data_IF_230137521150
#
_entry.id   IF_230137521150
#
_cell.length_a   1.000
_cell.length_b   1.000
_cell.length_c   1.000
_cell.angle_alpha   90.00
_cell.angle_beta   90.00
_cell.angle_gamma   90.00
#
_symmetry.space_group_name_H-M   'P 1'
#
loop_
_entity.id
_entity.type
_entity.pdbx_description
1 polymer ?
#
# COMPACT_ATOMS: atom_id res chain seq x y z
N UNK A 1 6.40 0.32 -7.92
CA UNK A 1 6.87 0.63 -8.91
C UNK A 1 5.77 0.94 -9.67
N UNK A 2 5.33 2.23 -9.95
CA UNK A 2 4.33 3.16 -10.82
C UNK A 2 4.14 2.86 -12.05
N UNK A 3 2.90 2.26 -13.06
CA UNK A 3 2.97 2.69 -13.97
C UNK A 3 1.98 3.58 -14.66
N UNK A 4 2.11 4.46 -15.46
CA UNK A 4 1.14 5.49 -15.88
C UNK A 4 0.23 4.86 -16.95
N UNK A 5 -0.97 4.93 -16.58
CA UNK A 5 -2.14 4.53 -17.62
C UNK A 5 -2.85 6.11 -18.39
N UNK A 6 -3.27 6.53 -17.79
CA UNK A 6 -3.34 8.43 -18.19
C UNK A 6 -2.44 8.85 -17.68
N UNK A 7 -3.03 10.41 -18.27
CA UNK A 7 -2.33 11.78 -17.14
C UNK A 7 -2.31 12.02 -15.63
N UNK A 8 -3.66 11.31 -15.62
CA UNK A 8 -4.22 11.75 -13.68
C UNK A 8 -4.09 10.19 -12.80
N UNK A 9 -4.25 8.71 -14.22
CA UNK A 9 -4.42 7.57 -13.61
C UNK A 9 -3.50 6.89 -13.65
N UNK A 10 -2.97 6.07 -12.26
CA UNK A 10 -1.68 5.08 -12.92
C UNK A 10 -1.57 3.66 -11.86
N UNK A 11 -1.39 2.20 -12.75
CA UNK A 11 -1.22 1.37 -11.91
C UNK A 11 -0.45 1.54 -10.63
N UNK A 12 -0.45 0.71 -9.69
CA UNK A 12 0.76 1.11 -8.89
C UNK A 12 1.04 -0.64 -8.09
N UNK A 13 1.89 -1.52 -7.92
CA UNK A 13 2.69 -2.71 -7.37
C UNK A 13 3.82 -2.21 -6.39
N UNK A 14 3.90 -2.47 -5.63
CA UNK A 14 4.72 -2.21 -4.24
C UNK A 14 4.88 -3.83 -3.68
N UNK A 15 5.93 -3.98 -2.68
CA UNK A 15 6.00 -4.55 -1.60
C UNK A 15 6.38 -3.89 -0.24
N UNK A 16 5.61 -5.06 0.87
CA UNK A 16 5.32 -4.16 1.69
C UNK A 16 5.69 -5.29 2.95
N UNK A 17 6.53 -4.63 3.78
CA UNK A 17 7.00 -5.26 4.95
C UNK A 17 6.01 -4.84 6.06
N UNK A 18 5.42 -5.53 7.00
CA UNK A 18 4.54 -5.81 8.16
C UNK A 18 4.95 -6.68 9.69
N UNK A 19 4.96 -5.88 10.36
CA UNK A 19 5.18 -7.23 11.42
C UNK A 19 4.01 -6.60 12.22
N UNK A 20 3.21 -8.09 12.62
CA UNK A 20 2.10 -8.33 13.98
C UNK A 20 2.84 -8.48 15.01
N UNK A 21 2.66 -8.02 16.30
CA UNK A 21 2.88 -8.74 17.51
C UNK A 21 1.47 -9.29 17.71
N UNK A 22 1.50 -10.55 18.00
CA UNK A 22 0.59 -11.62 18.96
C UNK A 22 0.87 -11.55 20.24
N UNK A 23 -0.14 -10.62 21.32
CA UNK A 23 0.39 -10.82 22.35
C UNK A 23 -0.48 -11.87 23.24
N UNK A 24 -0.22 -13.43 22.92
CA UNK A 24 -0.74 -13.78 23.61
C UNK A 24 -0.23 -14.94 24.44
N UNK A 25 -0.45 -14.49 25.72
CA UNK A 25 -0.22 -15.42 27.11
C UNK A 25 1.36 -15.90 27.32
N UNK A 26 1.99 -14.68 27.36
CA UNK A 26 3.61 -15.04 27.48
C UNK A 26 4.60 -15.40 26.85
N UNK A 27 4.66 -15.25 24.88
CA UNK A 27 5.54 -15.75 24.39
C UNK A 27 5.33 -14.35 23.12
N UNK A 28 6.41 -13.34 23.30
CA UNK A 28 6.28 -13.07 22.08
C UNK A 28 6.46 -12.92 20.59
N UNK A 29 5.82 -13.62 20.03
CA UNK A 29 6.08 -14.17 19.03
C UNK A 29 6.04 -13.00 17.90
N UNK A 30 7.11 -12.52 17.56
CA UNK A 30 6.74 -11.13 16.35
C UNK A 30 6.57 -11.74 14.93
N UNK A 31 5.67 -11.97 14.38
CA UNK A 31 5.58 -12.02 12.62
C UNK A 31 6.17 -11.41 11.79
N UNK A 32 6.41 -11.57 10.91
CA UNK A 32 7.24 -10.54 10.31
C UNK A 32 6.48 -11.08 8.44
N UNK A 33 5.92 -10.35 7.78
CA UNK A 33 5.36 -10.30 6.79
C UNK A 33 5.70 -9.66 5.59
N UNK A 34 5.96 -10.38 4.48
CA UNK A 34 6.24 -9.21 3.19
C UNK A 34 5.63 -9.98 2.04
N UNK A 35 4.99 -8.86 1.68
CA UNK A 35 3.89 -9.65 0.73
C UNK A 35 3.85 -7.92 -0.48
N UNK A 36 3.24 -8.49 -1.45
CA UNK A 36 3.14 -7.76 -3.08
C UNK A 36 1.44 -7.65 -2.50
N UNK A 37 1.67 -5.78 -2.98
CA UNK A 37 0.67 -5.18 -3.27
C UNK A 37 0.41 -4.34 -4.47
N UNK A 38 -1.17 -4.27 -5.26
CA UNK A 38 -1.03 -4.08 -6.58
C UNK A 38 -2.86 -3.25 -6.48
N UNK A 39 -2.91 -2.34 -7.05
CA UNK A 39 -3.90 -1.81 -7.42
C UNK A 39 -3.52 -0.69 -8.12
N UNK A 40 -4.14 0.59 -8.26
CA UNK A 40 -3.88 1.77 -8.81
C UNK A 40 -4.61 3.12 -7.98
N UNK A 41 -4.10 4.19 -8.41
CA UNK A 41 -4.51 5.70 -7.78
C UNK A 41 -4.73 6.58 -9.24
N UNK A 42 -5.05 7.87 -8.55
CA UNK A 42 -5.58 9.09 -9.28
C UNK A 42 -4.66 10.07 -8.59
N UNK A 43 -3.73 10.88 -9.69
CA UNK A 43 -2.48 11.65 -9.35
C UNK A 43 -3.68 13.19 -9.93
N UNK A 44 -3.64 13.97 -8.98
CA UNK A 44 -3.74 15.23 -9.42
C UNK A 44 -3.62 16.59 -8.89
N UNK A 45 -2.98 17.40 -9.56
CA UNK A 45 -2.42 18.97 -9.16
C UNK A 45 -1.69 19.62 -9.91
N UNK A 46 -1.96 20.51 -9.41
CA UNK A 46 -1.31 22.42 -10.55
C UNK A 46 0.19 22.27 -10.07
N UNK A 47 1.02 23.08 -11.86
CA UNK A 47 2.22 23.63 -11.62
C UNK A 47 3.28 22.18 -11.08
N UNK A 48 4.03 22.14 -10.33
CA UNK A 48 4.76 21.09 -9.68
C UNK A 48 4.43 20.06 -8.95
N UNK A 49 3.32 20.95 -7.93
CA UNK A 49 2.31 19.49 -7.17
C UNK A 49 1.51 18.85 -7.53
N UNK A 50 2.14 17.42 -7.01
CA UNK A 50 0.85 16.49 -7.58
C UNK A 50 0.46 15.98 -5.79
N UNK A 51 -1.00 15.84 -5.93
CA UNK A 51 -1.58 14.56 -4.98
C UNK A 51 -2.14 13.19 -5.42
N UNK A 52 -2.04 12.37 -4.86
CA UNK A 52 -2.54 11.14 -4.89
C UNK A 52 -3.46 10.58 -4.29
N UNK A 53 -4.33 9.82 -4.94
CA UNK A 53 -5.18 8.74 -4.03
C UNK A 53 -4.92 7.73 -4.34
N UNK A 54 -4.15 6.34 -3.81
CA UNK A 54 -4.49 5.02 -4.11
C UNK A 54 -5.40 3.88 -3.76
N UNK A 55 -5.77 2.86 -3.94
CA UNK A 55 -6.04 1.72 -3.51
C UNK A 55 -5.42 0.66 -3.88
N UNK A 56 -4.81 -0.30 -3.00
CA UNK A 56 -3.89 -1.21 -3.24
C UNK A 56 -4.36 -2.50 -2.53
N UNK A 57 -4.63 -3.82 -3.18
CA UNK A 57 -5.09 -4.86 -3.15
C UNK A 57 -3.99 -5.41 -2.05
N UNK A 58 -3.88 -6.16 -1.21
CA UNK A 58 -2.65 -7.10 -0.58
C UNK A 58 -3.15 -8.44 -1.45
N UNK A 59 -1.77 -8.98 -2.10
CA UNK A 59 -1.92 -10.34 -2.63
C UNK A 59 -1.91 -11.50 -1.62
N UNK A 60 -1.42 -11.25 -0.28
CA UNK A 60 -1.13 -12.24 0.84
C UNK A 60 -2.27 -12.49 1.50
N UNK A 61 -2.98 -13.49 1.33
CA UNK A 61 -4.11 -14.45 2.36
C UNK A 61 -3.94 -14.11 3.36
N UNK A 62 -2.94 -14.41 3.86
CA UNK A 62 -2.55 -14.41 5.63
C UNK A 62 -2.47 -12.98 5.82
N UNK A 63 -2.02 -12.23 5.79
CA UNK A 63 -1.82 -10.69 5.63
C UNK A 63 -3.04 -10.56 6.01
N UNK A 64 -4.02 -10.52 4.74
CA UNK A 64 -5.30 -10.00 5.24
C UNK A 64 -6.25 -10.85 6.20
N UNK A 65 -5.99 -12.11 6.44
CA UNK A 65 -6.44 -12.51 7.52
C UNK A 65 -6.13 -12.09 9.04
N UNK A 66 -4.92 -11.75 8.79
CA UNK A 66 -5.04 -11.27 10.19
C UNK A 66 -4.71 -9.64 10.54
N UNK A 67 -4.66 -9.22 9.65
CA UNK A 67 -5.06 -7.59 9.36
C UNK A 67 -6.80 -6.96 9.32
N UNK A 68 -7.25 -8.23 9.04
CA UNK A 68 -9.05 -8.19 8.46
C UNK A 68 -9.33 -6.78 7.76
N UNK A 69 -8.19 -6.53 7.16
CA UNK A 69 -8.55 -6.09 5.47
C UNK A 69 -8.02 -6.38 4.29
N UNK A 70 -8.44 -6.50 3.00
CA UNK A 70 -8.24 -6.78 1.89
C UNK A 70 -7.03 -5.22 1.25
N UNK A 71 -7.54 -4.40 1.34
CA UNK A 71 -7.23 -3.43 0.91
C UNK A 71 -6.55 -2.60 1.65
N UNK A 72 -5.52 -1.77 0.97
CA UNK A 72 -4.95 -0.50 1.63
C UNK A 72 -4.98 0.90 1.12
N UNK A 73 -5.42 1.85 1.64
CA UNK A 73 -5.75 3.40 1.22
C UNK A 73 -4.82 3.92 1.84
N UNK A 74 -3.83 5.08 0.32
CA UNK A 74 -3.00 5.79 0.52
C UNK A 74 -2.91 6.67 0.28
N UNK A 75 -2.24 7.70 0.76
CA UNK A 75 -2.68 9.31 0.55
C UNK A 75 -1.25 9.62 -0.04
N UNK A 76 -1.00 10.48 -0.98
CA UNK A 76 0.71 10.84 -1.27
C UNK A 76 0.17 12.17 -1.65
N UNK A 77 1.96 12.99 -1.63
CA UNK A 77 1.79 14.27 -2.00
C UNK A 77 3.50 14.34 -2.49
N UNK A 78 3.75 14.62 -3.74
CA UNK A 78 4.86 14.85 -4.89
C UNK A 78 5.19 16.30 -5.20
N UNK A 79 6.69 16.44 -5.58
CA UNK A 79 7.37 17.66 -5.85
C UNK A 79 7.90 17.47 -6.87
N UNK A 80 7.44 17.73 -8.26
CA UNK A 80 8.45 17.52 -9.44
C UNK A 80 9.40 18.81 -9.63
N UNK A 81 10.80 18.26 -9.21
CA UNK A 81 12.07 19.75 -9.55
C UNK A 81 12.13 19.79 -10.73
#
# INVERSE_FOLDING_TARGET
>A
TRFKITENLFAHLEYSVLSFDNDWFFQEERRTFNYPLFGGGYASGFGKWKSTIQLLFIASEEVRELGQYPIEFWFGFSRNF
#
